data_IF_752578799411
#
_entry.id   IF_752578799411
#
_cell.length_a   1.000
_cell.length_b   1.000
_cell.length_c   1.000
_cell.angle_alpha   90.00
_cell.angle_beta   90.00
_cell.angle_gamma   90.00
#
_symmetry.space_group_name_H-M   'P 1'
#
loop_
_entity.id
_entity.type
_entity.pdbx_description
1 polymer ?
#
# COMPACT_ATOMS: atom_id res chain seq x y z
N UNK A 1 -4.54 -21.80 23.44
CA UNK A 1 -5.55 -21.00 23.93
C UNK A 1 -4.43 -19.60 22.83
N UNK A 2 -5.37 -19.09 22.29
CA UNK A 2 -5.69 -17.88 21.38
C UNK A 2 -6.53 -17.56 22.12
N UNK A 3 -5.64 -15.60 22.25
CA UNK A 3 -5.85 -14.54 22.61
C UNK A 3 -6.21 -13.73 22.04
N UNK A 4 -6.68 -13.46 21.19
CA UNK A 4 -7.40 -11.74 20.60
C UNK A 4 -7.67 -11.00 21.40
N UNK A 5 -6.97 -9.65 21.17
CA UNK A 5 -6.72 -8.35 21.07
C UNK A 5 -6.62 -7.71 19.91
N UNK A 6 -7.91 -7.72 19.05
CA UNK A 6 -8.20 -6.79 17.96
C UNK A 6 -9.55 -5.61 18.55
N UNK A 7 -9.12 -4.62 18.12
CA UNK A 7 -10.02 -3.31 18.02
C UNK A 7 -9.88 -2.65 19.29
N UNK A 8 -9.53 -1.69 19.46
CA UNK A 8 -10.73 -0.20 19.94
C UNK A 8 -9.24 1.12 19.58
N UNK A 9 -8.81 1.72 18.59
CA UNK A 9 -8.48 2.74 18.56
C UNK A 9 -9.19 3.85 17.89
N UNK A 10 -10.39 3.38 17.35
CA UNK A 10 -11.14 4.33 16.45
C UNK A 10 -12.08 4.59 17.44
N UNK A 11 -13.05 3.98 18.22
CA UNK A 11 -14.04 4.08 18.93
C UNK A 11 -13.81 5.56 20.32
N UNK A 12 -12.83 4.93 20.46
CA UNK A 12 -12.03 5.68 21.93
C UNK A 12 -11.77 7.25 21.21
N UNK A 13 -11.53 7.99 20.22
CA UNK A 13 -11.54 9.19 19.68
C UNK A 13 -12.77 9.62 19.62
N UNK A 14 -13.97 9.23 19.46
CA UNK A 14 -15.42 9.47 19.07
C UNK A 14 -15.70 9.92 20.56
N UNK A 15 -15.44 9.05 21.87
CA UNK A 15 -15.47 9.61 23.31
C UNK A 15 -14.97 10.67 23.64
N UNK A 16 -13.78 11.49 23.69
CA UNK A 16 -13.31 12.66 23.70
C UNK A 16 -13.73 13.78 23.15
N UNK A 17 -14.97 13.78 22.21
CA UNK A 17 -15.07 15.00 22.06
C UNK A 17 -16.17 15.56 22.68
N UNK A 18 -16.70 14.66 23.50
CA UNK A 18 -17.73 15.54 24.11
C UNK A 18 -17.66 15.79 25.21
N UNK A 19 -16.68 16.78 26.46
CA UNK A 19 -16.70 17.19 27.56
C UNK A 19 -16.03 18.71 26.98
N UNK A 20 -17.36 19.79 27.04
CA UNK A 20 -17.21 21.22 26.56
C UNK A 20 -17.10 21.87 28.45
N UNK A 21 -15.74 22.07 28.88
CA UNK A 21 -15.84 23.02 29.85
C UNK A 21 -14.43 23.51 30.73
N UNK A 22 -14.06 24.31 30.59
CA UNK A 22 -13.49 25.46 31.38
C UNK A 22 -11.57 25.96 30.90
N UNK A 23 -11.57 26.91 30.89
CA UNK A 23 -10.06 27.90 30.23
C UNK A 23 -9.45 27.52 30.77
N UNK A 24 -8.17 27.53 30.28
CA UNK A 24 -6.82 27.11 30.41
C UNK A 24 -6.23 27.10 29.28
N UNK A 25 -4.91 28.40 28.88
CA UNK A 25 -4.22 28.30 27.77
C UNK A 25 -3.84 27.39 27.34
N UNK A 26 -3.40 27.30 25.80
CA UNK A 26 -2.10 26.91 25.23
C UNK A 26 -2.07 25.35 24.90
N UNK A 27 -2.18 24.68 26.05
CA UNK A 27 -1.75 23.12 25.96
C UNK A 27 -2.54 21.85 25.39
N UNK A 28 -3.71 22.39 24.65
CA UNK A 28 -5.12 21.55 24.39
C UNK A 28 -4.92 21.49 23.11
N UNK A 29 -4.78 22.61 22.19
CA UNK A 29 -4.47 22.14 20.82
C UNK A 29 -3.23 21.44 20.30
N UNK A 30 -2.40 21.07 20.80
CA UNK A 30 -1.21 20.41 20.30
C UNK A 30 -1.48 19.10 20.95
N UNK A 31 -2.24 18.84 21.58
CA UNK A 31 -2.02 17.31 22.14
C UNK A 31 -3.00 16.51 20.63
N UNK A 32 -3.82 16.72 20.12
CA UNK A 32 -4.40 16.35 18.85
C UNK A 32 -3.57 15.71 17.71
N UNK A 33 -3.09 16.94 17.22
CA UNK A 33 -2.15 17.01 16.02
C UNK A 33 -1.02 15.97 16.79
N UNK A 34 -0.15 16.29 17.52
CA UNK A 34 0.81 15.01 18.25
C UNK A 34 0.63 13.52 18.28
N UNK A 35 -0.77 13.96 18.43
CA UNK A 35 -1.71 12.02 18.41
C UNK A 35 -1.79 11.82 16.97
N UNK A 36 -1.90 13.05 15.98
CA UNK A 36 -1.86 12.42 14.50
C UNK A 36 -0.75 12.27 13.65
N UNK A 37 0.31 13.12 13.90
CA UNK A 37 1.53 13.11 13.98
C UNK A 37 1.95 11.29 14.18
N UNK A 38 1.72 11.25 15.28
CA UNK A 38 2.23 9.53 15.56
C UNK A 38 1.96 8.53 14.98
N UNK A 39 0.45 8.70 14.91
CA UNK A 39 -0.58 7.59 14.10
C UNK A 39 0.56 7.56 12.28
N UNK A 40 0.30 8.82 12.01
CA UNK A 40 1.04 8.82 10.69
C UNK A 40 2.57 7.94 10.69
N UNK A 41 3.53 8.34 11.24
CA UNK A 41 4.62 7.94 11.88
C UNK A 41 4.57 6.19 11.85
N UNK A 42 3.25 5.62 12.19
CA UNK A 42 3.39 4.26 12.65
C UNK A 42 2.62 3.79 11.58
N UNK A 43 2.15 4.67 10.34
CA UNK A 43 1.39 3.73 9.28
C UNK A 43 2.51 3.84 8.35
N UNK A 44 3.22 4.63 8.15
CA UNK A 44 4.39 4.58 7.41
C UNK A 44 5.42 3.50 7.67
N UNK A 45 5.84 3.69 9.15
CA UNK A 45 6.51 2.30 9.56
C UNK A 45 6.14 1.22 9.02
N UNK A 46 4.95 0.71 9.26
CA UNK A 46 4.25 -0.62 9.32
C UNK A 46 3.96 -0.43 7.66
N UNK A 47 3.80 0.44 7.06
CA UNK A 47 3.74 0.24 5.32
C UNK A 47 5.14 -0.26 4.67
N UNK A 48 6.49 0.58 5.22
CA UNK A 48 7.39 0.09 4.95
C UNK A 48 7.86 -1.39 5.55
N UNK A 49 7.49 -2.12 6.62
CA UNK A 49 8.00 -2.98 6.53
C UNK A 49 6.79 -4.33 5.79
N UNK A 50 5.22 -3.64 5.85
CA UNK A 50 4.95 -4.29 4.73
C UNK A 50 5.50 -4.78 3.20
N UNK A 51 6.01 -3.74 3.14
CA UNK A 51 7.21 -3.91 1.53
C UNK A 51 8.08 -4.49 1.13
N UNK A 52 9.15 -4.33 2.71
CA UNK A 52 9.60 -4.98 2.61
C UNK A 52 9.31 -7.24 2.74
N UNK A 53 8.63 -7.32 3.03
CA UNK A 53 8.45 -8.66 3.25
C UNK A 53 7.61 -8.74 1.98
N UNK A 54 7.06 -7.92 0.57
CA UNK A 54 6.06 -8.05 -0.64
C UNK A 54 7.03 -9.22 -1.40
N UNK A 55 6.07 -10.01 -1.78
CA UNK A 55 6.72 -11.80 -2.70
C UNK A 55 6.52 -10.85 -4.06
N UNK A 56 4.97 -10.12 -4.09
CA UNK A 56 4.80 -9.89 -5.73
C UNK A 56 4.34 -8.63 -5.85
N UNK A 57 3.85 -8.16 -6.86
CA UNK A 57 3.80 -6.95 -7.63
C UNK A 57 4.66 -5.88 -6.95
N UNK A 58 5.60 -6.12 -7.18
CA UNK A 58 6.73 -5.14 -6.25
C UNK A 58 6.91 -3.55 -6.60
N UNK A 59 6.02 -3.63 -8.27
CA UNK A 59 6.07 -2.55 -9.65
C UNK A 59 5.19 -1.11 -9.12
N UNK A 60 4.10 -2.14 -8.74
CA UNK A 60 3.05 -1.54 -8.34
C UNK A 60 2.77 -0.95 -6.86
N UNK A 61 3.85 -1.79 -6.28
CA UNK A 61 3.83 -1.22 -4.45
C UNK A 61 5.01 -0.61 -4.57
N UNK A 62 6.19 -0.25 -5.37
CA UNK A 62 6.96 0.82 -5.31
C UNK A 62 6.53 2.39 -5.43
N UNK A 63 5.56 2.06 -6.18
CA UNK A 63 4.92 3.71 -6.60
C UNK A 63 4.05 4.37 -5.68
N UNK A 64 3.38 3.57 -4.73
CA UNK A 64 2.88 3.99 -3.61
C UNK A 64 3.86 4.03 -2.61
N UNK A 65 5.16 3.25 -2.23
CA UNK A 65 6.02 3.41 -1.63
C UNK A 65 6.62 4.51 -1.47
N UNK A 66 6.86 5.34 -3.08
CA UNK A 66 7.33 6.19 -3.37
C UNK A 66 6.59 7.52 -2.52
N UNK A 67 5.50 7.62 -2.70
CA UNK A 67 4.76 8.40 -1.80
C UNK A 67 4.59 8.70 -0.46
N UNK A 68 4.61 7.02 -0.12
CA UNK A 68 4.74 6.94 1.44
C UNK A 68 6.07 7.51 2.20
N UNK A 69 7.29 7.58 1.16
CA UNK A 69 8.64 7.81 1.69
C UNK A 69 8.21 9.42 1.59
N UNK A 70 7.79 10.42 0.87
CA UNK A 70 7.39 11.65 0.51
C UNK A 70 6.96 11.98 1.94
N UNK A 71 5.68 11.30 2.11
CA UNK A 71 4.41 11.71 3.79
C UNK A 71 5.93 11.35 4.46
N UNK A 72 6.84 10.67 5.02
CA UNK A 72 7.68 10.51 6.00
C UNK A 72 8.36 11.82 6.20
N UNK A 73 9.08 11.98 4.79
CA UNK A 73 9.82 13.51 4.48
C UNK A 73 9.45 14.47 5.23
N UNK A 74 7.90 14.76 5.08
CA UNK A 74 7.23 15.79 5.45
C UNK A 74 7.08 15.69 6.90
N UNK A 75 6.59 14.32 7.30
CA UNK A 75 6.43 14.20 8.66
C UNK A 75 7.35 14.57 10.07
N UNK A 76 8.50 14.12 9.52
CA UNK A 76 10.01 13.92 9.69
C UNK A 76 10.43 15.74 10.35
N UNK A 77 9.71 16.59 8.77
CA UNK A 77 9.90 17.91 9.43
C UNK A 77 8.97 18.63 10.28
N UNK A 78 7.41 18.30 10.07
CA UNK A 78 6.67 18.82 10.93
C UNK A 78 7.03 18.44 12.35
N UNK A 79 7.40 17.33 12.50
CA UNK A 79 8.16 17.01 13.55
C UNK A 79 9.16 17.71 14.41
N UNK A 80 10.02 18.06 13.76
CA UNK A 80 11.05 18.77 13.70
C UNK A 80 11.03 20.00 14.21
N UNK A 81 10.29 20.80 13.39
CA UNK A 81 9.49 22.05 13.66
C UNK A 81 8.49 22.54 14.22
N UNK A 82 8.09 21.45 15.11
CA UNK A 82 6.92 21.42 15.64
C UNK A 82 6.19 23.01 16.41
N UNK A 83 6.98 23.47 17.29
CA UNK A 83 6.25 25.00 17.32
C UNK A 83 6.56 25.96 16.43
N UNK A 84 6.76 26.05 15.14
CA UNK A 84 7.12 26.68 13.84
C UNK A 84 5.40 26.81 13.37
N UNK A 85 5.41 25.52 13.57
CA UNK A 85 3.91 25.10 13.06
C UNK A 85 2.94 25.13 13.59
N UNK A 86 2.83 25.31 14.72
CA UNK A 86 1.77 25.54 15.71
C UNK A 86 0.67 26.56 15.68
N UNK A 87 0.99 27.54 14.64
CA UNK A 87 -0.33 27.88 13.75
C UNK A 87 -1.02 27.42 12.94
N UNK A 88 -0.31 26.69 12.15
CA UNK A 88 -1.06 25.67 11.30
C UNK A 88 -1.85 24.61 11.58
N UNK A 89 -1.45 24.00 13.23
CA UNK A 89 -2.33 23.12 13.86
C UNK A 89 -3.41 23.84 15.15
N UNK A 90 -3.38 25.22 14.83
CA UNK A 90 -4.99 25.51 15.23
C UNK A 90 -5.63 25.89 14.14
N UNK A 91 -5.26 26.17 13.05
CA UNK A 91 -6.42 26.07 11.81
C UNK A 91 -7.12 24.98 11.87
N UNK A 92 -8.44 24.88 11.90
CA UNK A 92 -9.42 23.82 11.60
C UNK A 92 -9.51 23.14 10.16
N UNK A 93 -8.95 23.54 8.98
CA UNK A 93 -9.01 22.97 7.68
C UNK A 93 -7.87 22.35 7.91
N UNK A 94 -6.84 23.44 8.12
CA UNK A 94 -5.57 22.16 8.23
C UNK A 94 -5.68 20.95 8.98
N UNK A 95 -6.10 21.04 10.48
CA UNK A 95 -7.18 19.93 11.15
C UNK A 95 -7.53 19.05 10.26
N UNK A 96 -8.50 18.60 9.39
CA UNK A 96 -9.32 18.39 8.66
C UNK A 96 -8.44 17.55 7.53
N UNK A 97 -7.17 18.70 6.92
CA UNK A 97 -6.57 17.79 5.75
C UNK A 97 -6.00 16.43 6.68
N UNK A 98 -5.62 17.27 7.59
CA UNK A 98 -4.05 16.42 8.41
C UNK A 98 -5.07 15.30 8.72
N UNK A 99 -6.28 15.04 9.48
CA UNK A 99 -7.23 13.80 9.71
C UNK A 99 -7.29 13.20 8.26
N UNK A 100 -7.66 13.28 7.32
CA UNK A 100 -7.27 13.09 5.48
C UNK A 100 -6.42 12.70 5.17
N UNK A 101 -5.29 13.45 5.05
CA UNK A 101 -3.79 12.75 4.84
C UNK A 101 -3.71 11.40 6.04
N UNK A 102 -3.89 11.02 6.80
CA UNK A 102 -3.49 9.81 8.16
C UNK A 102 -4.30 8.74 7.30
N UNK A 103 -5.77 9.16 7.34
CA UNK A 103 -6.56 7.94 6.36
C UNK A 103 -6.48 7.86 5.57
N UNK A 104 -6.26 8.36 4.12
CA UNK A 104 -5.35 8.23 2.61
C UNK A 104 -3.97 7.51 3.21
N UNK A 105 -3.39 7.78 4.07
CA UNK A 105 -1.70 6.96 4.00
C UNK A 105 -2.64 5.33 4.81
N UNK A 106 -3.28 5.18 5.69
CA UNK A 106 -4.38 3.93 5.86
C UNK A 106 -4.61 3.18 5.02
N UNK A 107 -4.88 3.81 3.74
CA UNK A 107 -5.91 3.15 2.77
C UNK A 107 -4.76 2.80 1.64
N UNK A 108 -3.88 3.38 1.68
CA UNK A 108 -2.40 3.05 1.03
C UNK A 108 -1.89 1.81 1.79
N UNK A 109 -1.87 1.69 2.79
CA UNK A 109 -0.98 0.60 3.83
C UNK A 109 -1.53 -0.60 3.31
N UNK A 110 -2.86 -0.55 3.65
CA UNK A 110 -3.84 -1.85 3.11
C UNK A 110 -3.83 -2.12 1.98
N UNK A 111 -3.48 -1.40 0.60
CA UNK A 111 -3.83 -1.33 -0.65
C UNK A 111 -2.25 -2.45 -0.93
N UNK A 112 -1.22 -1.66 -0.33
CA UNK A 112 0.08 -2.64 -0.76
C UNK A 112 0.04 -3.84 0.33
N UNK A 113 0.00 -4.01 1.32
CA UNK A 113 -0.75 -5.63 1.83
C UNK A 113 -1.28 -6.22 1.16
N UNK A 114 -2.99 -5.59 0.31
CA UNK A 114 -3.29 -6.70 -0.74
C UNK A 114 -2.73 -6.94 -1.68
N UNK A 115 -1.97 -6.01 -2.32
CA UNK A 115 -1.33 -6.01 -3.37
C UNK A 115 -0.13 -7.17 -3.67
N UNK A 116 0.52 -6.97 -2.36
CA UNK A 116 1.85 -7.98 -2.29
C UNK A 116 1.53 -8.79 -1.97
N UNK A 117 0.60 -9.44 -1.72
CA UNK A 117 0.25 -10.47 -1.62
C UNK A 117 -0.49 -11.50 -2.82
N UNK A 118 -1.20 -10.47 -3.42
CA UNK A 118 -1.89 -11.14 -4.30
C UNK A 118 -1.28 -12.33 -5.60
N UNK A 119 -1.71 -13.50 -5.54
CA UNK A 119 -1.07 -14.64 -6.32
C UNK A 119 -2.32 -14.79 -7.91
N UNK A 120 -1.37 -15.51 -8.93
CA UNK A 120 -2.04 -16.91 -9.19
C UNK A 120 -2.73 -15.42 -10.62
N UNK A 121 -4.01 -16.68 -10.94
CA UNK A 121 -5.16 -15.98 -11.53
C UNK A 121 -5.99 -14.74 -11.31
N UNK A 122 -5.98 -14.69 -9.99
CA UNK A 122 -6.75 -13.65 -9.32
C UNK A 122 -6.41 -12.13 -9.57
N UNK A 123 -4.97 -11.94 -9.86
CA UNK A 123 -4.71 -10.64 -10.20
C UNK A 123 -4.97 -10.18 -11.24
N UNK A 124 -5.53 -11.19 -12.55
CA UNK A 124 -5.82 -10.64 -13.92
C UNK A 124 -7.19 -10.18 -13.97
N UNK A 125 -7.81 -11.65 -13.05
CA UNK A 125 -9.42 -10.86 -12.98
C UNK A 125 -9.74 -9.26 -12.01
N UNK A 126 -8.73 -8.86 -11.57
CA UNK A 126 -8.91 -7.69 -10.53
C UNK A 126 -8.05 -6.32 -11.33
N UNK A 127 -7.61 -6.60 -12.44
CA UNK A 127 -6.47 -5.45 -12.96
C UNK A 127 -7.21 -4.13 -13.07
N UNK A 128 -8.56 -4.12 -13.85
CA UNK A 128 -9.18 -3.05 -13.67
C UNK A 128 -9.33 -2.34 -12.43
N UNK A 129 -9.52 -3.28 -11.49
CA UNK A 129 -9.91 -2.78 -10.12
C UNK A 129 -9.08 -2.29 -9.35
N UNK A 130 -7.44 -2.82 -9.49
CA UNK A 130 -6.59 -2.47 -8.71
C UNK A 130 -6.19 -1.37 -9.55
N UNK A 131 -6.30 -0.98 -10.74
CA UNK A 131 -5.82 0.63 -11.43
C UNK A 131 -6.71 1.47 -10.97
N UNK A 132 -7.90 1.23 -10.51
CA UNK A 132 -9.05 2.40 -10.10
C UNK A 132 -8.81 2.29 -9.05
N UNK A 133 -8.39 1.75 -7.98
CA UNK A 133 -7.99 1.55 -6.73
C UNK A 133 -6.68 2.46 -6.40
N UNK A 134 -5.58 2.13 -7.38
CA UNK A 134 -3.99 2.60 -7.48
C UNK A 134 -4.43 4.42 -7.78
N UNK A 135 -5.13 4.56 -9.02
CA UNK A 135 -5.48 6.16 -9.47
C UNK A 135 -6.24 6.79 -8.52
N UNK A 136 -7.05 6.29 -7.67
CA UNK A 136 -7.98 7.23 -6.93
C UNK A 136 -7.16 7.44 -5.43
N UNK A 137 -6.38 5.91 -5.21
CA UNK A 137 -5.46 6.70 -3.81
C UNK A 137 -4.21 7.99 -4.44
N UNK A 138 -3.77 7.76 -5.15
CA UNK A 138 -2.66 8.33 -6.00
C UNK A 138 -3.52 9.99 -5.83
N UNK A 139 -4.42 9.81 -6.59
CA UNK A 139 -5.47 11.19 -6.30
C UNK A 139 -5.77 11.89 -5.55
N UNK A 140 -6.07 10.88 -4.00
CA UNK A 140 -6.49 11.57 -3.02
C UNK A 140 -4.75 11.88 -2.28
N UNK A 141 -4.19 11.44 -2.53
CA UNK A 141 -2.96 12.17 -2.12
C UNK A 141 -2.40 13.32 -2.36
N UNK A 142 -2.31 12.59 -3.56
CA UNK A 142 -1.64 14.47 -4.24
C UNK A 142 -3.12 15.37 -4.04
N UNK A 143 -3.95 15.32 -3.57
CA UNK A 143 -5.20 16.22 -3.08
C UNK A 143 -4.85 16.54 -1.75
N UNK A 144 -4.58 16.31 -1.11
CA UNK A 144 -4.63 16.12 0.50
C UNK A 144 -3.18 16.86 0.88
N UNK A 145 -1.90 16.60 -0.48
CA UNK A 145 -0.85 16.93 0.02
C UNK A 145 -1.16 18.81 -0.76
N UNK A 146 -1.59 18.94 -1.45
CA UNK A 146 -1.76 20.40 -1.98
C UNK A 146 -2.56 20.89 -1.09
N UNK A 147 -3.40 20.23 -0.75
CA UNK A 147 -4.56 20.85 0.77
C UNK A 147 -3.87 21.16 2.17
N UNK A 148 -2.58 20.62 1.94
CA UNK A 148 -1.49 20.80 3.28
C UNK A 148 -0.32 21.92 2.68
N UNK A 149 -0.54 22.03 1.63
CA UNK A 149 0.86 22.82 0.77
C UNK A 149 1.95 21.91 1.26
N UNK A 150 1.75 20.55 0.65
CA UNK A 150 3.33 19.78 1.15
C UNK A 150 3.51 19.58 -0.33
N UNK A 151 4.31 20.11 -0.40
CA UNK A 151 4.56 20.22 -2.43
C UNK A 151 5.46 18.66 -2.93
N UNK A 152 4.71 17.91 -3.86
CA UNK A 152 5.04 16.62 -4.45
C UNK A 152 5.50 17.08 -5.98
N UNK A 153 7.08 16.96 -6.29
CA UNK A 153 7.61 17.49 -7.74
C UNK A 153 7.06 16.55 -8.86
N UNK A 154 7.19 17.27 -9.85
CA UNK A 154 6.60 17.35 -11.18
C UNK A 154 7.68 15.81 -11.78
N UNK A 155 8.58 15.79 -11.19
CA UNK A 155 9.39 14.98 -12.02
C UNK A 155 9.30 13.40 -11.05
N UNK A 156 8.89 13.44 -10.28
CA UNK A 156 7.90 12.21 -9.23
C UNK A 156 6.38 11.50 -10.35
N UNK A 157 5.90 12.38 -10.45
CA UNK A 157 4.60 12.08 -11.53
C UNK A 157 5.01 11.56 -12.95
N UNK A 158 6.22 11.96 -13.24
CA UNK A 158 6.74 11.28 -14.54
C UNK A 158 7.28 9.83 -14.13
N UNK A 159 7.96 9.64 -13.11
CA UNK A 159 8.69 8.62 -12.61
C UNK A 159 7.01 7.66 -12.22
N UNK A 160 6.16 7.76 -11.92
CA UNK A 160 4.96 7.46 -11.35
C UNK A 160 4.65 6.95 -12.56
N UNK A 161 4.11 7.63 -13.39
CA UNK A 161 3.88 7.34 -14.73
C UNK A 161 4.39 6.25 -15.74
N UNK A 162 5.70 6.76 -15.52
CA UNK A 162 6.56 5.17 -16.38
C UNK A 162 6.90 3.62 -15.46
N UNK A 163 6.84 4.07 -14.46
CA UNK A 163 6.85 2.88 -13.14
C UNK A 163 5.25 1.83 -13.49
N UNK A 164 3.98 2.64 -13.55
CA UNK A 164 2.54 2.07 -13.66
C UNK A 164 2.95 1.11 -15.14
N UNK A 165 3.05 1.99 -16.15
CA UNK A 165 3.38 1.90 -17.39
C UNK A 165 3.71 -0.14 -17.90
N UNK A 166 5.32 0.12 -17.38
CA UNK A 166 6.14 -0.52 -17.25
C UNK A 166 5.36 -1.64 -16.74
N UNK A 167 5.14 -1.54 -15.44
CA UNK A 167 4.89 -2.74 -14.69
C UNK A 167 3.25 -3.22 -15.13
N UNK A 168 2.77 -2.38 -15.99
CA UNK A 168 1.42 -3.11 -16.91
C UNK A 168 2.05 -4.04 -18.23
N UNK A 169 2.66 -3.46 -18.68
CA UNK A 169 3.51 -4.00 -19.62
C UNK A 169 4.14 -5.56 -19.18
N UNK A 170 4.62 -5.52 -18.17
CA UNK A 170 5.51 -6.87 -17.99
C UNK A 170 4.66 -7.68 -17.14
N UNK A 171 3.07 -6.86 -16.57
CA UNK A 171 1.74 -7.85 -16.25
C UNK A 171 1.04 -8.76 -17.42
N UNK A 172 1.32 -7.67 -18.44
CA UNK A 172 0.50 -8.33 -20.01
C UNK A 172 1.55 -9.55 -21.02
N UNK A 173 2.92 -9.07 -20.63
CA UNK A 173 3.96 -9.76 -20.96
C UNK A 173 4.21 -11.57 -19.97
N UNK A 174 3.97 -11.67 -19.31
CA UNK A 174 3.94 -12.87 -18.21
C UNK A 174 2.55 -13.52 -18.53
N UNK A 175 1.11 -12.70 -18.87
CA UNK A 175 0.08 -13.58 -19.16
C UNK A 175 0.31 -14.56 -20.73
N UNK A 176 0.76 -13.61 -21.63
CA UNK A 176 1.02 -14.07 -22.64
C UNK A 176 1.96 -15.54 -22.78
N UNK A 177 3.29 -15.69 -21.80
CA UNK A 177 4.01 -16.77 -21.55
C UNK A 177 3.24 -17.59 -20.81
N UNK A 178 2.19 -17.37 -19.95
CA UNK A 178 1.88 -18.66 -18.81
C UNK A 178 0.51 -18.99 -19.94
N UNK A 179 -0.04 -18.11 -21.03
CA UNK A 179 -1.38 -18.64 -21.63
C UNK A 179 -0.35 -19.96 -22.87
N UNK A 180 0.66 -19.64 -23.19
CA UNK A 180 2.10 -20.20 -24.31
C UNK A 180 2.24 -21.59 -23.16
N UNK A 181 2.36 -21.38 -22.33
CA UNK A 181 2.71 -22.22 -21.52
C UNK A 181 2.13 -23.48 -20.89
N UNK A 182 0.81 -23.11 -20.82
CA UNK A 182 -0.42 -23.85 -20.67
C UNK A 182 -1.26 -24.81 -21.91
N UNK A 183 -0.76 -23.87 -23.08
CA UNK A 183 -1.31 -24.32 -24.45
C UNK A 183 -0.13 -25.62 -24.86
N UNK A 184 0.83 -25.46 -24.25
CA UNK A 184 2.22 -26.74 -24.54
C UNK A 184 1.85 -27.45 -23.79
N UNK A 185 1.47 -27.31 -22.47
CA UNK A 185 1.05 -28.52 -21.49
C UNK A 185 -0.16 -28.75 -22.17
N UNK A 186 -1.13 -28.59 -22.32
CA UNK A 186 -2.44 -29.26 -22.83
C UNK A 186 -2.20 -29.69 -24.30
N UNK A 187 -1.45 -29.59 -24.89
CA UNK A 187 -1.35 -30.44 -26.34
C UNK A 187 0.14 -31.74 -26.18
N UNK A 188 0.71 -31.66 -24.73
CA UNK A 188 1.72 -32.53 -24.74
C UNK A 188 1.03 -33.77 -23.78
N UNK A 189 0.21 -32.89 -23.25
CA UNK A 189 -0.69 -34.13 -22.39
C UNK A 189 -1.96 -34.99 -23.21
N UNK A 190 -2.17 -34.29 -24.56
CA UNK A 190 -3.02 -34.90 -25.66
C UNK A 190 -2.08 -35.70 -26.59
N UNK A 191 -0.82 -35.79 -26.46
CA UNK A 191 -0.11 -36.29 -27.22
C UNK A 191 0.53 -37.85 -26.73
N UNK A 192 1.02 -37.51 -25.44
CA UNK A 192 1.20 -38.60 -24.60
C UNK A 192 0.22 -39.13 -23.57
N UNK A 193 0.00 -40.36 -24.22
CA UNK A 193 -1.15 -41.36 -22.91
C UNK A 193 -0.83 -41.45 -21.97
N UNK A 194 -1.74 -41.26 -21.11
CA UNK A 194 -1.13 -41.52 -19.67
C UNK A 194 -0.46 -42.42 -18.92
N UNK A 195 -0.55 -43.79 -19.81
CA UNK A 195 0.36 -45.10 -19.62
C UNK A 195 1.80 -44.71 -20.50
N UNK A 196 2.18 -44.33 -21.22
CA UNK A 196 3.00 -43.73 -21.10
C UNK A 196 4.42 -42.72 -20.52
N UNK A 197 3.06 -42.06 -19.77
CA UNK A 197 3.46 -41.07 -18.85
C UNK A 197 4.34 -41.77 -17.46
N UNK A 198 3.36 -42.52 -16.97
CA UNK A 198 3.95 -43.46 -15.98
C UNK A 198 5.21 -44.17 -16.23
N UNK A 199 5.41 -44.78 -17.76
CA UNK A 199 6.61 -45.52 -17.76
C UNK A 199 7.72 -44.76 -17.68
N UNK A 200 7.61 -43.39 -18.45
CA UNK A 200 8.49 -42.60 -18.70
C UNK A 200 9.14 -42.22 -17.21
N UNK A 201 8.34 -41.92 -15.83
CA UNK A 201 8.14 -41.96 -14.90
C UNK A 201 9.41 -42.67 -14.04
N UNK A 202 8.56 -44.06 -14.24
CA UNK A 202 9.00 -44.74 -13.62
C UNK A 202 10.99 -45.30 -14.06
N UNK A 203 11.05 -45.15 -15.61
CA UNK A 203 12.29 -45.08 -15.72
C UNK A 203 13.33 -44.07 -15.39
N UNK A 204 12.83 -42.92 -15.42
CA UNK A 204 13.57 -41.97 -14.73
C UNK A 204 13.80 -41.74 -12.88
N UNK A 205 13.05 -42.39 -12.70
CA UNK A 205 13.37 -42.72 -10.79
C UNK A 205 14.48 -43.85 -10.64
N UNK A 206 14.33 -44.89 -11.70
CA UNK A 206 14.99 -46.29 -11.84
C UNK A 206 16.46 -45.52 -12.08
N UNK A 207 16.57 -44.24 -12.88
CA UNK A 207 17.76 -43.75 -13.19
C UNK A 207 18.63 -42.66 -12.25
N UNK A 208 17.85 -42.16 -11.90
CA UNK A 208 18.61 -40.82 -10.50
C UNK A 208 18.34 -41.82 -9.05
N UNK A 209 18.28 -43.02 -8.90
CA UNK A 209 18.77 -44.14 -7.82
C UNK A 209 20.03 -44.73 -7.90
N UNK A 210 20.35 -44.61 -9.33
CA UNK A 210 21.89 -45.27 -9.08
C UNK A 210 23.34 -44.24 -9.35
#
# INVERSE_FOLDING_TARGET
MVNEIGINSLETTKSLLGIAGVAGEDKETIKPYATLIAAATSIINETIQIYENAEYNKKICNALMDRVQIANGVIKTLNRRKQENEKNFRNELYYKNFVRFVDILGRIKDFIKDVSQLQGYKKYLLANSIKDKFNNLTNDFESVMKDLNFTMSEEQKAIDREALEEGIQELKKQMEEKEKQGEERRIISSLIPTERLFIIRSNIKQFLKK
#
